data_IF_284455218078
#
_entry.id   IF_284455218078
#
_cell.length_a   1.000
_cell.length_b   1.000
_cell.length_c   1.000
_cell.angle_alpha   90.00
_cell.angle_beta   90.00
_cell.angle_gamma   90.00
#
_symmetry.space_group_name_H-M   'P 1'
#
loop_
_entity.id
_entity.type
_entity.pdbx_description
1 polymer ?
#
# COMPACT_ATOMS: atom_id res chain seq x y z
N UNK A 1 -18.45 -9.99 36.95
CA UNK A 1 -16.97 -9.72 36.89
C UNK A 1 -16.28 -10.74 36.25
N UNK A 2 -16.67 -10.63 35.19
CA UNK A 2 -15.71 -11.75 33.89
C UNK A 2 -14.69 -11.06 33.69
N UNK A 3 -13.68 -11.90 34.18
CA UNK A 3 -11.96 -11.67 33.74
C UNK A 3 -11.50 -12.06 32.56
N UNK A 4 -11.80 -11.48 31.33
CA UNK A 4 -10.91 -11.92 29.81
C UNK A 4 -9.80 -11.81 30.09
N UNK A 5 -9.00 -13.51 30.15
CA UNK A 5 -7.72 -13.60 30.13
C UNK A 5 -7.16 -13.11 28.64
N UNK A 6 -6.95 -11.98 27.84
CA UNK A 6 -6.07 -12.04 26.81
C UNK A 6 -4.96 -12.86 26.70
N UNK A 7 -4.90 -14.01 26.10
CA UNK A 7 -4.03 -14.71 25.82
C UNK A 7 -3.30 -14.46 24.53
N UNK A 8 -2.18 -13.86 25.25
CA UNK A 8 -0.79 -13.34 24.09
C UNK A 8 -0.14 -14.74 23.17
N UNK A 9 -0.42 -15.02 22.48
CA UNK A 9 0.28 -16.25 21.53
C UNK A 9 0.81 -15.58 20.94
N UNK A 10 2.31 -15.78 21.81
CA UNK A 10 3.93 -15.78 20.80
C UNK A 10 3.84 -16.52 20.01
N UNK A 11 3.79 -15.92 18.61
CA UNK A 11 4.52 -16.87 17.33
C UNK A 11 5.50 -16.74 17.64
N UNK A 12 6.39 -17.97 17.45
CA UNK A 12 7.82 -18.27 16.99
C UNK A 12 8.41 -16.98 16.45
N UNK A 13 9.32 -16.49 16.98
CA UNK A 13 9.86 -15.67 16.09
C UNK A 13 10.88 -15.86 15.14
N UNK A 14 10.83 -15.95 14.17
CA UNK A 14 12.11 -16.81 13.84
C UNK A 14 12.88 -15.51 12.80
N UNK A 15 13.99 -15.17 13.70
CA UNK A 15 15.16 -14.88 13.39
C UNK A 15 15.10 -13.58 13.03
N UNK A 16 14.13 -12.63 13.77
CA UNK A 16 14.47 -11.47 13.84
C UNK A 16 15.44 -10.56 14.83
N UNK A 17 17.01 -10.19 14.23
CA UNK A 17 17.34 -9.68 15.35
C UNK A 17 16.72 -8.36 15.91
N UNK A 18 16.72 -8.54 17.47
CA UNK A 18 16.45 -7.57 18.33
C UNK A 18 16.68 -5.89 17.50
N UNK A 19 16.56 -5.14 16.70
CA UNK A 19 17.11 -3.78 16.69
C UNK A 19 16.99 -2.83 17.89
N UNK A 20 17.88 -2.85 18.02
CA UNK A 20 18.11 -2.00 19.21
C UNK A 20 17.67 -0.78 19.65
N UNK A 21 16.81 -0.50 20.46
CA UNK A 21 15.53 0.22 20.39
C UNK A 21 16.21 1.80 20.20
N UNK A 22 17.64 2.21 21.28
CA UNK A 22 18.36 2.52 20.80
C UNK A 22 19.00 3.94 19.60
N UNK A 23 19.32 3.22 18.88
CA UNK A 23 19.97 3.46 17.41
C UNK A 23 19.28 4.16 16.50
N UNK A 24 18.08 4.24 16.44
CA UNK A 24 17.34 4.43 15.32
C UNK A 24 16.28 5.99 16.16
N UNK A 25 17.29 7.16 14.60
CA UNK A 25 16.99 8.18 14.78
C UNK A 25 15.65 8.95 15.07
N UNK A 26 15.32 9.68 15.58
CA UNK A 26 13.97 9.90 15.77
C UNK A 26 12.91 10.19 13.87
N UNK A 27 13.39 9.35 13.27
CA UNK A 27 12.66 9.05 11.84
C UNK A 27 11.62 7.93 12.20
N UNK A 28 10.28 8.19 12.60
CA UNK A 28 8.95 7.21 12.76
C UNK A 28 8.35 8.25 11.79
N UNK A 29 8.51 9.90 11.46
CA UNK A 29 7.89 10.81 11.08
C UNK A 29 8.51 10.94 9.64
N UNK A 30 9.07 10.43 9.22
CA UNK A 30 10.03 11.02 7.91
C UNK A 30 9.93 9.16 7.17
N UNK A 31 9.05 8.59 7.34
CA UNK A 31 8.54 7.41 6.37
C UNK A 31 7.61 7.03 5.94
N UNK A 32 7.61 6.69 4.39
CA UNK A 32 5.90 6.53 4.32
C UNK A 32 6.08 4.95 3.54
N UNK A 33 5.00 4.25 3.87
CA UNK A 33 4.19 3.19 3.64
C UNK A 33 3.47 3.35 2.18
N UNK A 34 4.09 3.65 0.87
CA UNK A 34 2.95 3.87 -0.70
C UNK A 34 2.98 2.22 -1.08
N UNK A 35 1.91 1.97 -1.27
CA UNK A 35 0.96 0.87 -1.42
C UNK A 35 0.00 0.90 -2.58
N UNK A 36 0.00 -0.52 -3.32
CA UNK A 36 -1.34 0.06 -4.09
C UNK A 36 -1.54 -1.46 -4.05
N UNK A 37 -2.48 -2.27 -4.80
CA UNK A 37 -2.80 -3.76 -4.88
C UNK A 37 -3.89 -3.81 -6.41
N UNK A 38 -3.99 -4.78 -6.95
CA UNK A 38 -4.91 -5.74 -7.83
C UNK A 38 -5.77 -6.06 -7.00
N UNK A 39 -7.16 -6.73 -7.53
CA UNK A 39 -8.48 -7.06 -6.73
C UNK A 39 -8.75 -8.52 -7.62
N UNK A 40 -9.32 -9.22 -7.35
CA UNK A 40 -10.02 -10.54 -7.85
C UNK A 40 -11.24 -9.77 -8.23
N UNK A 41 -11.96 -8.85 -7.73
CA UNK A 41 -13.21 -8.34 -7.75
C UNK A 41 -13.01 -6.97 -6.50
N UNK A 42 -14.61 -6.11 -6.71
CA UNK A 42 -14.61 -5.10 -5.75
C UNK A 42 -16.09 -5.58 -5.40
N UNK A 43 -16.86 -5.16 -3.90
CA UNK A 43 -17.81 -5.06 -3.82
C UNK A 43 -18.60 -4.06 -3.63
N UNK A 44 -19.21 -3.61 -4.61
CA UNK A 44 -19.87 -2.13 -5.21
C UNK A 44 -21.07 -2.12 -4.39
N UNK A 45 -21.58 -2.82 -3.82
CA UNK A 45 -22.51 -2.72 -2.90
C UNK A 45 -22.16 -2.85 -1.41
N UNK A 46 -20.95 -2.59 -0.63
CA UNK A 46 -20.53 -2.66 0.28
C UNK A 46 -19.61 -1.51 0.06
N UNK A 47 -20.26 -0.56 0.31
CA UNK A 47 -19.69 0.96 -0.19
C UNK A 47 -18.38 1.51 1.08
N UNK A 48 -18.30 0.77 2.22
CA UNK A 48 -17.73 0.98 3.64
C UNK A 48 -16.58 -0.07 3.46
N UNK A 49 -16.91 -1.39 2.80
CA UNK A 49 -15.18 -2.06 2.39
C UNK A 49 -15.54 -2.98 1.51
N UNK A 50 -14.73 -2.24 0.48
CA UNK A 50 -14.79 -2.91 -1.01
C UNK A 50 -13.86 -4.16 -1.11
N UNK A 51 -13.20 -4.79 -0.28
CA UNK A 51 -12.89 -6.16 0.09
C UNK A 51 -13.97 -7.59 0.37
N UNK A 52 -14.91 -6.97 0.85
CA UNK A 52 -15.81 -8.23 1.69
C UNK A 52 -16.00 -8.99 0.46
N UNK A 53 -15.66 -10.05 0.57
CA UNK A 53 -15.95 -11.31 -0.28
C UNK A 53 -14.90 -11.12 -1.32
N UNK A 54 -13.83 -10.56 -1.71
CA UNK A 54 -12.75 -10.15 -2.52
C UNK A 54 -11.75 -10.36 -2.40
N UNK A 55 -10.81 -10.59 -2.76
CA UNK A 55 -9.14 -10.91 -2.68
C UNK A 55 -8.19 -10.01 -3.64
N UNK A 56 -7.29 -9.00 -2.34
CA UNK A 56 -6.31 -8.65 -3.52
C UNK A 56 -5.05 -9.55 -3.61
N UNK A 57 -5.29 -9.69 -5.49
CA UNK A 57 -4.54 -11.05 -5.99
C UNK A 57 -2.74 -10.10 -6.32
N UNK A 58 -2.52 -8.93 -6.22
CA UNK A 58 -1.06 -8.42 -6.37
C UNK A 58 -1.14 -7.41 -4.90
N UNK A 59 0.29 -7.30 -4.78
CA UNK A 59 0.73 -6.25 -3.80
C UNK A 59 1.84 -5.72 -4.48
N UNK A 60 2.07 -4.03 -4.77
CA UNK A 60 2.80 -3.17 -4.94
C UNK A 60 3.29 -2.36 -3.74
N UNK A 61 4.43 -1.98 -3.37
CA UNK A 61 4.37 -1.42 -1.90
C UNK A 61 5.92 -1.08 -1.74
N UNK A 62 6.33 0.40 -1.70
CA UNK A 62 7.70 1.16 -1.24
C UNK A 62 7.88 1.77 -0.24
N UNK A 63 9.13 1.72 0.36
CA UNK A 63 9.24 2.12 1.33
C UNK A 63 10.04 3.56 1.55
N UNK A 64 9.39 4.45 1.53
CA UNK A 64 9.55 5.77 1.13
C UNK A 64 10.79 6.45 2.27
N UNK A 65 11.43 7.18 2.02
CA UNK A 65 11.63 8.62 3.11
C UNK A 65 10.78 9.55 2.53
N UNK A 66 10.03 10.54 3.85
CA UNK A 66 9.39 11.01 3.71
C UNK A 66 9.46 12.72 3.18
N UNK A 67 10.77 13.05 3.55
CA UNK A 67 11.23 14.42 2.76
C UNK A 67 11.72 14.49 1.39
N UNK A 68 12.17 13.23 1.46
CA UNK A 68 13.28 13.32 -0.06
C UNK A 68 12.51 12.24 -0.71
N UNK A 69 11.37 11.33 -0.80
CA UNK A 69 10.82 10.49 -1.35
C UNK A 69 12.12 9.37 -2.05
N UNK A 70 13.10 9.40 -1.64
CA UNK A 70 14.22 8.20 -1.61
C UNK A 70 13.38 6.85 -1.37
N UNK A 71 13.37 5.92 -2.46
CA UNK A 71 12.66 4.27 -2.17
C UNK A 71 14.23 3.88 -1.52
N UNK A 72 13.66 3.98 -0.24
CA UNK A 72 14.54 2.53 0.53
C UNK A 72 14.33 1.10 0.43
N UNK A 73 12.95 0.81 -0.10
CA UNK A 73 13.10 -0.54 -0.54
C UNK A 73 11.67 -0.98 -1.34
N UNK A 74 11.57 -1.83 -2.04
CA UNK A 74 10.29 -2.38 -3.16
C UNK A 74 9.73 -3.95 -3.04
N UNK A 75 8.68 -3.97 -2.67
CA UNK A 75 8.36 -5.36 -2.81
C UNK A 75 7.11 -5.24 -4.16
N UNK A 76 6.99 -6.67 -4.75
CA UNK A 76 5.86 -7.15 -5.42
C UNK A 76 5.83 -8.49 -5.07
N UNK A 77 4.44 -8.91 -5.05
CA UNK A 77 3.86 -9.62 -4.38
C UNK A 77 2.85 -10.38 -5.35
N UNK A 78 2.53 -11.61 -6.04
CA UNK A 78 1.48 -12.14 -6.84
C UNK A 78 1.12 -12.84 -5.72
N UNK A 79 -0.48 -13.10 -5.46
CA UNK A 79 -1.28 -13.78 -4.71
C UNK A 79 -1.97 -14.87 -4.95
N UNK A 80 -1.65 -16.29 -5.15
CA UNK A 80 -2.84 -17.27 -5.24
C UNK A 80 -4.12 -16.71 -5.00
N UNK A 81 -5.09 -16.93 -5.93
CA UNK A 81 -6.61 -17.17 -5.80
C UNK A 81 -6.75 -18.12 -4.52
N UNK A 82 -7.59 -17.56 -3.64
CA UNK A 82 -8.33 -18.34 -2.89
C UNK A 82 -9.73 -19.43 -2.68
N UNK A 83 -10.11 -19.23 -3.99
CA UNK A 83 -10.76 -20.38 -4.51
C UNK A 83 -12.46 -20.20 -4.53
N UNK A 84 -12.34 -18.91 -3.28
CA UNK A 84 -13.95 -18.53 -2.78
C UNK A 84 -14.28 -17.00 -3.09
N UNK A 85 -13.33 -16.27 -2.99
CA UNK A 85 -13.60 -15.04 -3.43
C UNK A 85 -13.83 -14.50 -4.49
N UNK A 86 -14.60 -13.69 -4.79
CA UNK A 86 -15.42 -13.05 -6.05
C UNK A 86 -14.68 -12.96 -6.93
N UNK A 87 -14.59 -13.79 -8.42
CA UNK A 87 -13.75 -13.32 -9.39
C UNK A 87 -14.64 -12.33 -10.60
N UNK A 88 -13.74 -11.21 -10.78
CA UNK A 88 -14.63 -10.55 -12.57
C UNK A 88 -13.23 -10.48 -13.49
N UNK A 89 -13.84 -10.87 -14.41
CA UNK A 89 -13.68 -11.17 -15.87
C UNK A 89 -13.02 -9.52 -16.08
N UNK A 90 -13.59 -8.61 -15.87
CA UNK A 90 -13.20 -6.92 -15.87
C UNK A 90 -12.31 -6.83 -15.14
N UNK A 91 -12.02 -6.84 -13.85
CA UNK A 91 -10.88 -6.93 -13.06
C UNK A 91 -10.08 -7.71 -13.62
N UNK A 92 -9.73 -8.99 -14.07
CA UNK A 92 -8.40 -9.62 -14.65
C UNK A 92 -8.30 -9.01 -16.12
N UNK A 93 -9.48 -8.31 -16.73
CA UNK A 93 -8.75 -7.76 -18.01
C UNK A 93 -7.93 -6.44 -17.60
N UNK A 94 -7.97 -5.77 -16.42
CA UNK A 94 -7.61 -4.63 -16.05
C UNK A 94 -6.14 -4.70 -15.53
N UNK A 95 -5.66 -6.01 -14.57
CA UNK A 95 -4.20 -6.16 -14.07
C UNK A 95 -3.78 -7.21 -15.16
N UNK A 96 -4.38 -8.18 -15.78
CA UNK A 96 -3.70 -9.26 -16.53
C UNK A 96 -3.57 -10.66 -16.01
N UNK A 97 -3.45 -10.88 -14.83
CA UNK A 97 -3.19 -11.62 -14.25
C UNK A 97 -4.30 -12.66 -14.29
N UNK A 98 -4.60 -13.79 -14.75
CA UNK A 98 -5.30 -15.02 -14.89
C UNK A 98 -5.07 -15.62 -13.37
N UNK A 99 -6.56 -16.60 -13.15
CA UNK A 99 -6.50 -17.72 -12.12
C UNK A 99 -5.19 -18.81 -12.37
N UNK A 100 -4.90 -18.84 -13.25
CA UNK A 100 -3.43 -20.29 -13.80
C UNK A 100 -2.05 -19.57 -13.30
N UNK A 101 -2.33 -18.45 -13.70
CA UNK A 101 -1.27 -17.72 -13.63
C UNK A 101 -0.82 -17.24 -12.48
N UNK A 102 -1.88 -17.48 -11.74
CA UNK A 102 -1.30 -17.29 -10.10
C UNK A 102 -1.36 -17.93 -9.09
N UNK A 103 -1.69 -19.34 -10.00
CA UNK A 103 -2.11 -20.43 -9.49
C UNK A 103 -0.21 -21.11 -9.46
N UNK A 104 0.19 -20.79 -10.78
CA UNK A 104 1.49 -21.23 -10.76
C UNK A 104 2.52 -20.34 -10.17
N UNK A 105 2.39 -18.82 -9.99
CA UNK A 105 3.37 -17.96 -10.00
C UNK A 105 2.81 -17.28 -7.91
N UNK A 106 1.74 -17.38 -7.86
CA UNK A 106 1.69 -16.57 -6.91
C UNK A 106 1.82 -17.63 -5.32
N UNK A 107 2.22 -16.84 -4.44
CA UNK A 107 2.27 -17.20 -3.22
C UNK A 107 1.04 -17.00 -2.22
N UNK A 108 1.09 -17.77 -1.30
CA UNK A 108 -0.46 -17.85 -0.33
C UNK A 108 -0.68 -16.46 0.01
N UNK A 109 -2.18 -16.53 0.48
CA UNK A 109 -2.40 -15.40 1.32
C UNK A 109 -1.78 -15.22 2.71
N UNK A 110 -1.13 -16.22 3.17
CA UNK A 110 -0.62 -16.29 4.75
C UNK A 110 1.01 -15.93 4.70
N UNK A 111 1.77 -16.03 3.01
CA UNK A 111 3.09 -16.10 2.82
C UNK A 111 3.04 -14.31 2.43
N UNK A 112 2.16 -13.91 1.60
CA UNK A 112 1.92 -12.53 1.27
C UNK A 112 1.67 -11.30 2.94
N UNK A 113 1.23 -11.79 3.81
CA UNK A 113 0.81 -11.48 5.02
C UNK A 113 2.22 -11.43 5.77
N UNK A 114 3.13 -12.21 5.68
CA UNK A 114 3.99 -11.99 6.59
C UNK A 114 5.33 -11.72 6.05
N UNK A 115 5.58 -11.59 4.14
CA UNK A 115 6.36 -10.45 3.97
C UNK A 115 5.58 -9.41 3.93
N UNK A 116 4.87 -8.84 3.77
CA UNK A 116 4.25 -7.56 4.23
C UNK A 116 4.59 -7.30 5.70
N UNK A 117 4.06 -8.12 6.84
CA UNK A 117 4.54 -7.81 7.82
C UNK A 117 5.74 -7.07 8.19
N UNK A 118 6.76 -8.12 8.22
CA UNK A 118 8.40 -8.66 7.98
C UNK A 118 8.47 -6.49 7.59
N UNK A 119 8.18 -6.93 6.10
CA UNK A 119 8.50 -5.49 5.79
C UNK A 119 8.32 -4.10 6.77
N UNK A 120 7.35 -4.30 6.90
CA UNK A 120 6.88 -3.08 7.94
C UNK A 120 7.40 -3.30 9.25
N UNK A 121 7.61 -4.59 9.70
CA UNK A 121 8.49 -4.60 11.07
C UNK A 121 9.69 -3.88 11.18
N UNK A 122 10.75 -4.35 9.66
CA UNK A 122 11.67 -3.93 9.36
C UNK A 122 11.92 -2.01 9.74
N UNK A 123 10.83 -1.84 9.56
CA UNK A 123 10.80 0.06 8.90
C UNK A 123 9.99 1.10 10.28
N UNK A 124 8.98 0.34 10.95
CA UNK A 124 8.49 0.57 12.12
C UNK A 124 8.12 -0.43 13.16
N UNK A 125 8.32 -0.31 14.17
CA UNK A 125 8.54 -0.94 15.86
C UNK A 125 7.36 -0.64 16.70
N UNK A 126 6.82 -1.93 17.14
CA UNK A 126 6.04 -1.81 17.96
C UNK A 126 4.67 -1.16 17.99
N UNK A 127 4.49 -0.03 18.59
CA UNK A 127 2.81 0.39 18.25
C UNK A 127 2.98 1.82 17.62
N UNK A 128 3.76 1.59 17.13
CA UNK A 128 3.96 2.92 15.45
C UNK A 128 3.06 3.10 14.54
N UNK A 129 2.53 3.92 14.88
CA UNK A 129 1.51 4.52 13.33
C UNK A 129 2.78 4.21 12.06
N UNK A 130 1.87 3.37 11.01
CA UNK A 130 2.36 3.79 9.64
C UNK A 130 1.94 4.68 8.76
N UNK A 131 2.52 5.51 8.72
CA UNK A 131 2.06 7.02 7.72
C UNK A 131 1.75 6.20 5.94
N UNK A 132 1.04 6.84 5.20
CA UNK A 132 0.83 5.60 4.53
C UNK A 132 0.89 6.71 2.52
N UNK A 133 1.32 6.24 1.63
CA UNK A 133 0.92 7.20 0.03
C UNK A 133 -0.06 6.53 -0.50
N UNK A 134 -0.99 6.92 -1.66
CA UNK A 134 -1.42 6.11 -2.50
C UNK A 134 -2.27 6.18 -3.63
N UNK A 135 -2.96 6.24 -4.06
CA UNK A 135 -3.97 6.58 -5.19
C UNK A 135 -5.64 6.60 -4.84
N UNK A 136 -6.44 6.87 -3.82
CA UNK A 136 -7.72 6.59 -3.51
C UNK A 136 -7.62 5.43 -2.81
N UNK A 137 -6.42 5.09 -1.78
CA UNK A 137 -5.91 4.38 -1.60
C UNK A 137 -6.80 3.59 0.17
N UNK A 138 -6.85 4.88 1.01
CA UNK A 138 -7.71 4.99 2.02
C UNK A 138 -9.12 4.34 1.75
N UNK A 139 -9.58 4.31 0.33
CA UNK A 139 -11.30 3.86 0.25
C UNK A 139 -11.06 2.43 -0.50
N UNK A 140 -9.49 2.32 -1.06
CA UNK A 140 -9.73 1.12 -1.88
C UNK A 140 -8.76 0.03 -1.26
N UNK A 141 -7.60 0.24 -1.50
CA UNK A 141 -6.64 -0.77 -0.96
C UNK A 141 -6.59 -0.38 0.23
N UNK A 142 -6.27 -0.01 1.51
CA UNK A 142 -6.43 -0.34 2.34
C UNK A 142 -7.46 -1.27 3.27
N UNK A 143 -8.45 -1.22 2.84
CA UNK A 143 -9.79 -1.98 3.25
C UNK A 143 -9.54 -3.96 2.53
N UNK A 144 -8.43 -3.92 1.94
CA UNK A 144 -8.14 -5.47 1.25
C UNK A 144 -6.94 -5.16 2.07
N UNK A 145 -5.82 -4.31 2.91
CA UNK A 145 -4.92 -4.89 3.21
C UNK A 145 -5.20 -5.05 4.92
N UNK A 146 -6.18 -4.68 5.69
CA UNK A 146 -6.75 -4.85 6.61
C UNK A 146 -8.16 -5.86 6.81
N UNK A 147 -8.40 -6.33 5.82
CA UNK A 147 -9.13 -7.90 5.58
C UNK A 147 -7.89 -8.72 5.45
N UNK A 148 -7.09 -8.84 4.84
CA UNK A 148 -5.70 -9.55 4.85
C UNK A 148 -5.19 -9.61 6.19
N UNK A 149 -5.20 -8.67 7.10
CA UNK A 149 -4.72 -9.00 8.57
C UNK A 149 -5.43 -9.27 9.44
N UNK A 150 -6.88 -8.81 9.43
CA UNK A 150 -8.03 -9.46 10.27
C UNK A 150 -8.26 -11.20 9.47
N UNK A 151 -7.97 -11.31 8.91
CA UNK A 151 -8.36 -13.30 8.37
C UNK A 151 -7.43 -14.00 9.09
N UNK A 152 -6.19 -13.48 9.26
CA UNK A 152 -4.88 -14.13 10.22
C UNK A 152 -4.79 -13.29 12.19
N UNK A 153 -6.00 -13.04 12.34
CA UNK A 153 -6.28 -12.60 13.80
C UNK A 153 -4.76 -11.26 13.44
N UNK A 154 -4.28 -10.88 12.75
CA UNK A 154 -3.26 -9.93 13.22
C UNK A 154 -3.57 -8.19 13.32
N UNK A 155 -2.99 -7.58 13.75
CA UNK A 155 -3.63 -5.93 13.56
C UNK A 155 -2.39 -4.92 13.19
N UNK A 156 -2.65 -3.92 12.19
CA UNK A 156 -1.80 -3.18 11.92
C UNK A 156 -2.46 -1.82 12.64
N UNK A 157 -1.36 -0.80 13.13
CA UNK A 157 -2.04 0.75 13.25
C UNK A 157 -1.62 1.60 12.15
N UNK A 158 -2.52 1.95 11.65
CA UNK A 158 -2.28 3.31 10.46
C UNK A 158 -2.46 4.11 11.10
N UNK A 159 -1.50 5.50 10.91
CA UNK A 159 -1.62 7.02 11.30
C UNK A 159 -2.93 7.41 9.80
N UNK A 160 -3.70 8.53 10.95
CA UNK A 160 -4.86 9.29 9.94
C UNK A 160 -3.97 10.46 9.14
N UNK A 161 -2.65 10.70 9.05
CA UNK A 161 -1.81 11.20 8.16
C UNK A 161 -1.45 10.38 6.73
N UNK A 162 -2.81 10.35 6.25
CA UNK A 162 -2.21 9.70 4.58
C UNK A 162 -2.17 10.65 3.77
N UNK A 163 -1.10 10.31 3.18
CA UNK A 163 -0.97 10.98 1.59
C UNK A 163 -2.13 10.35 0.65
N UNK A 164 -3.04 11.36 -0.71
CA UNK A 164 -3.66 10.75 -1.30
C UNK A 164 -3.41 11.51 -2.46
N UNK A 165 -2.88 11.04 -3.29
CA UNK A 165 -2.69 11.88 -5.00
C UNK A 165 -3.85 11.83 -5.39
N UNK A 166 -4.86 10.75 -5.38
CA UNK A 166 -6.39 11.07 -5.88
C UNK A 166 -6.95 12.88 -5.32
N UNK A 167 -6.95 13.11 -4.14
CA UNK A 167 -6.80 14.45 -4.06
C UNK A 167 -6.05 15.86 -4.45
N UNK A 168 -4.34 15.52 -5.12
CA UNK A 168 -4.20 16.37 -5.67
C UNK A 168 -4.32 15.97 -6.75
N UNK A 169 -5.11 15.30 -7.84
CA UNK A 169 -5.59 15.19 -9.37
C UNK A 169 -7.02 16.37 -8.90
N UNK A 170 -7.60 15.86 -8.02
CA UNK A 170 -8.77 16.91 -7.73
C UNK A 170 -8.23 18.22 -8.03
N UNK A 171 -7.40 18.69 -6.84
CA UNK A 171 -7.18 19.85 -6.74
C UNK A 171 -6.40 20.54 -7.68
N UNK A 172 -5.22 19.79 -8.07
CA UNK A 172 -4.66 20.54 -9.20
C UNK A 172 -4.90 20.66 -10.91
N UNK A 173 -5.93 19.37 -11.18
CA UNK A 173 -6.53 19.04 -12.60
C UNK A 173 -7.90 18.68 -12.44
N UNK A 174 -8.59 18.49 -11.44
CA UNK A 174 -10.06 18.20 -11.53
C UNK A 174 -10.58 17.17 -12.04
N UNK A 175 -9.66 16.36 -11.62
CA UNK A 175 -10.12 15.03 -11.99
C UNK A 175 -10.17 13.77 -11.22
N UNK A 176 -10.50 13.09 -10.77
CA UNK A 176 -10.24 11.76 -10.00
C UNK A 176 -9.48 10.67 -10.68
N UNK A 177 -9.18 10.71 -11.82
CA UNK A 177 -8.49 9.43 -12.98
C UNK A 177 -7.07 9.79 -12.39
N UNK A 178 -6.52 8.34 -12.39
CA UNK A 178 -4.71 7.95 -12.07
C UNK A 178 -4.26 8.30 -13.43
N UNK A 179 -4.78 7.68 -14.43
CA UNK A 179 -4.06 8.05 -16.16
C UNK A 179 -4.42 9.65 -16.62
N UNK A 180 -4.77 10.57 -16.03
CA UNK A 180 -5.03 12.21 -16.62
C UNK A 180 -4.19 12.98 -15.26
N UNK A 181 -4.56 12.08 -14.14
CA UNK A 181 -3.15 12.81 -13.42
C UNK A 181 -1.81 12.59 -13.95
N UNK A 182 -1.80 11.15 -14.39
CA UNK A 182 0.00 10.79 -14.83
C UNK A 182 0.57 11.32 -16.15
N UNK A 183 -0.67 11.45 -17.05
CA UNK A 183 -0.37 11.99 -18.27
C UNK A 183 -0.06 14.01 -18.35
N UNK A 184 -0.99 14.27 -17.34
CA UNK A 184 -0.59 15.97 -17.23
C UNK A 184 0.83 16.25 -16.69
N UNK A 185 1.09 15.10 -15.99
CA UNK A 185 2.69 15.11 -15.33
C UNK A 185 3.78 14.59 -15.75
N UNK A 186 3.46 14.35 -17.10
CA UNK A 186 4.29 13.80 -18.22
C UNK A 186 4.73 12.15 -17.71
N UNK A 187 4.23 11.50 -17.48
CA UNK A 187 4.43 9.98 -17.37
C UNK A 187 4.21 9.31 -18.23
N UNK A 188 4.28 8.45 -18.55
CA UNK A 188 4.34 7.48 -20.05
C UNK A 188 2.63 7.08 -19.48
N UNK A 189 2.10 6.69 -20.81
CA UNK A 189 0.92 5.89 -20.75
C UNK A 189 1.35 4.68 -20.32
N UNK A 190 0.46 3.78 -18.90
CA UNK A 190 0.27 2.60 -18.93
C UNK A 190 -0.74 1.45 -19.86
N UNK A 191 0.01 0.34 -19.71
CA UNK A 191 -0.68 -1.03 -21.06
C UNK A 191 -1.57 -1.75 -20.58
N UNK A 192 -1.08 -1.82 -18.78
CA UNK A 192 -1.91 -2.55 -17.89
C UNK A 192 -1.44 -2.34 -16.80
N UNK A 193 -2.68 -2.49 -15.90
CA UNK A 193 -2.14 -2.24 -14.53
C UNK A 193 -1.36 -2.87 -13.73
N UNK A 194 -0.33 -2.66 -12.85
CA UNK A 194 0.63 -3.37 -11.68
C UNK A 194 0.66 -2.84 -10.96
N UNK A 195 0.47 -3.21 -9.52
CA UNK A 195 0.55 -2.78 -8.23
C UNK A 195 1.85 -2.01 -8.02
N UNK A 196 2.80 -2.79 -8.20
CA UNK A 196 4.47 -1.79 -8.08
C UNK A 196 4.15 -1.02 -9.32
N UNK A 197 4.00 -0.73 -10.27
CA UNK A 197 4.39 0.10 -11.47
C UNK A 197 3.35 1.45 -10.77
N UNK A 198 1.81 1.04 -10.47
CA UNK A 198 1.32 2.44 -10.48
C UNK A 198 1.48 2.94 -8.92
N UNK A 199 2.31 2.24 -8.10
CA UNK A 199 2.64 3.16 -7.01
C UNK A 199 3.64 3.51 -7.31
N UNK A 200 5.02 3.44 -8.04
CA UNK A 200 5.91 3.63 -8.81
C UNK A 200 5.39 5.13 -9.21
N UNK A 201 4.67 4.98 -9.83
CA UNK A 201 3.65 6.12 -10.92
C UNK A 201 3.33 7.24 -9.75
N UNK A 202 2.47 6.50 -8.57
CA UNK A 202 1.82 7.65 -8.03
C UNK A 202 3.03 8.13 -7.24
N UNK A 203 3.88 7.77 -6.52
CA UNK A 203 5.08 8.46 -5.98
C UNK A 203 6.29 8.98 -6.72
N UNK A 204 5.95 9.01 -8.01
CA UNK A 204 6.85 9.95 -9.14
C UNK A 204 6.06 11.16 -8.91
N UNK A 205 4.31 10.85 -9.12
CA UNK A 205 3.57 12.03 -8.94
C UNK A 205 3.44 13.00 -7.95
N UNK A 206 3.91 12.69 -6.94
CA UNK A 206 4.11 13.38 -6.19
C UNK A 206 5.59 14.32 -5.80
N UNK A 207 6.39 13.47 -6.10
CA UNK A 207 7.98 14.28 -6.77
C UNK A 207 7.90 15.04 -7.86
N UNK A 208 7.08 15.25 -8.76
CA UNK A 208 6.72 15.86 -9.60
C UNK A 208 6.43 17.22 -9.54
N UNK A 209 5.09 16.93 -8.59
CA UNK A 209 4.74 18.30 -7.97
C UNK A 209 5.25 19.41 -6.75
N UNK A 210 5.88 18.73 -5.83
CA UNK A 210 6.93 19.12 -5.25
C UNK A 210 7.73 19.50 -5.99
N UNK A 211 8.69 19.80 -6.85
CA UNK A 211 9.47 20.14 -8.28
C UNK A 211 8.24 21.59 -8.61
N UNK A 212 7.60 21.32 -8.87
CA UNK A 212 6.82 22.48 -9.76
C UNK A 212 6.48 23.17 -8.50
N UNK A 213 5.60 22.97 -7.30
CA UNK A 213 5.96 23.73 -6.47
C UNK A 213 7.14 24.58 -5.78
N UNK A 214 7.94 24.10 -5.87
CA UNK A 214 8.78 24.51 -5.73
C UNK A 214 9.88 25.72 -6.51
N UNK A 215 9.63 25.18 -7.84
CA UNK A 215 10.17 26.26 -8.85
C UNK A 215 9.22 27.49 -8.70
N UNK A 216 7.91 27.54 -8.75
CA UNK A 216 6.57 28.28 -8.96
C UNK A 216 6.61 29.12 -7.73
N UNK A 217 6.96 28.96 -6.34
CA UNK A 217 6.73 29.64 -4.88
C UNK A 217 7.56 29.92 -4.42
N UNK A 218 9.41 29.60 -5.36
CA UNK A 218 10.54 30.24 -4.55
C UNK A 218 10.78 29.64 -3.29
N UNK A 219 10.41 28.75 -2.61
CA UNK A 219 10.52 28.30 -1.38
C UNK A 219 11.54 27.19 -1.15
N UNK A 220 12.73 27.63 -1.53
CA UNK A 220 13.73 26.23 -0.90
C UNK A 220 13.58 25.51 0.21
N UNK A 221 12.80 24.55 -0.21
CA UNK A 221 12.14 23.65 1.31
C UNK A 221 12.80 23.64 2.32
N UNK A 222 12.75 24.32 3.57
CA UNK A 222 13.53 24.27 4.93
C UNK A 222 13.79 22.60 5.11
N UNK A 223 13.54 21.54 4.03
CA UNK A 223 13.03 20.38 4.54
C UNK A 223 13.98 19.36 3.08
N UNK A 224 14.83 20.12 2.84
CA UNK A 224 15.82 19.81 1.56
C UNK A 224 17.06 19.14 2.33
#
# INVERSE_FOLDING_TARGET
MVLSFIVFIELPYIGLKKLNYNDKPRAYFNLLFAFDCETSAINFDNKLNPAKGCQAVSWGIMILNANTLETLEELYLEVKWNGVSEWSMDAQKVHGLSKEHLEENGISEEDALVEIANLIGKYWAGDTMVNTLGHNSISFDLPFLFDLYDKHDMRLKFSYRNIDTNTLGFTLLRTYNSDDLFASLGLPERKTHNALEDIQYTVECVRRTRILWDAKVGIKGKYL
#
